data_IF_425836250186
#
_entry.id   IF_425836250186
#
_cell.length_a   1.000
_cell.length_b   1.000
_cell.length_c   1.000
_cell.angle_alpha   90.00
_cell.angle_beta   90.00
_cell.angle_gamma   90.00
#
_symmetry.space_group_name_H-M   'P 1'
#
loop_
_entity.id
_entity.type
_entity.pdbx_description
1 polymer ?
#
# COMPACT_ATOMS: atom_id res chain seq x y z
N UNK A 1 -2.50 9.38 30.30
CA UNK A 1 -2.95 8.16 30.55
C UNK A 1 -2.64 7.19 30.23
N UNK A 2 -3.26 5.92 31.39
CA UNK A 2 -2.64 4.46 31.02
C UNK A 2 -2.64 3.95 29.31
N UNK A 3 -1.51 3.67 28.83
CA UNK A 3 -1.93 2.83 27.71
C UNK A 3 -3.22 1.93 27.83
N UNK A 4 -4.03 1.96 26.73
CA UNK A 4 -4.82 0.88 26.81
C UNK A 4 -3.93 -0.44 26.48
N UNK A 5 -4.14 -1.72 27.07
CA UNK A 5 -3.82 -3.08 27.08
C UNK A 5 -3.70 -3.07 25.44
N UNK A 6 -4.24 -2.99 24.32
CA UNK A 6 -4.68 -3.11 23.02
C UNK A 6 -3.85 -3.19 22.14
N UNK A 7 -3.98 -4.10 20.68
CA UNK A 7 -2.71 -4.56 20.12
C UNK A 7 -2.64 -3.21 19.05
N UNK A 8 -3.45 -1.96 18.94
CA UNK A 8 -3.35 -1.46 18.01
C UNK A 8 -2.29 -0.19 19.59
N UNK A 9 -2.60 -0.23 20.44
CA UNK A 9 -1.44 1.15 21.39
C UNK A 9 -0.33 0.37 21.41
N UNK A 10 -0.12 -1.05 21.71
CA UNK A 10 1.01 -2.02 22.16
C UNK A 10 2.02 -2.40 20.85
N UNK A 11 1.39 -2.51 19.53
CA UNK A 11 1.74 -2.93 18.65
C UNK A 11 1.94 -1.77 17.43
N UNK A 12 0.79 -1.68 17.02
CA UNK A 12 0.66 -0.94 15.41
C UNK A 12 0.65 0.47 15.64
N UNK A 13 0.40 1.06 16.58
CA UNK A 13 1.24 2.58 16.75
C UNK A 13 2.61 2.26 16.99
N UNK A 14 3.44 1.84 17.88
CA UNK A 14 4.66 1.76 17.86
C UNK A 14 5.68 1.24 16.53
N UNK A 15 4.68 0.15 16.19
CA UNK A 15 6.04 -0.23 14.50
C UNK A 15 5.22 1.50 13.52
N UNK A 16 4.22 1.54 13.62
CA UNK A 16 4.22 2.83 12.95
C UNK A 16 4.83 3.96 13.14
N UNK A 17 5.04 4.38 14.13
CA UNK A 17 6.13 5.59 14.62
C UNK A 17 8.22 4.89 14.26
N UNK A 18 8.29 3.62 13.89
CA UNK A 18 9.14 3.39 13.80
C UNK A 18 9.73 3.12 12.47
N UNK A 19 8.43 2.71 11.78
CA UNK A 19 8.56 2.82 9.91
C UNK A 19 8.69 4.38 9.65
N UNK A 20 7.76 5.29 10.13
CA UNK A 20 7.76 6.86 10.31
C UNK A 20 9.72 6.98 10.78
N UNK A 21 10.24 6.81 11.46
CA UNK A 21 11.83 6.94 11.42
C UNK A 21 12.46 6.66 10.62
N UNK A 22 12.01 5.50 10.09
CA UNK A 22 12.60 4.89 8.60
C UNK A 22 12.58 5.31 7.63
N UNK A 23 11.49 6.79 7.45
CA UNK A 23 11.42 8.08 6.04
C UNK A 23 10.07 7.13 5.60
N UNK A 24 9.26 5.62 5.98
CA UNK A 24 7.88 5.35 5.28
C UNK A 24 6.89 5.74 5.84
N UNK A 25 6.25 6.23 4.39
CA UNK A 25 4.81 6.88 4.14
C UNK A 25 3.51 5.86 4.43
N UNK A 26 2.85 6.03 5.80
CA UNK A 26 1.90 5.58 6.17
C UNK A 26 0.33 5.58 5.55
N UNK A 27 -0.57 4.65 5.43
CA UNK A 27 -2.22 5.10 4.98
C UNK A 27 -2.63 3.93 5.94
N UNK A 28 -3.77 4.61 6.12
CA UNK A 28 -4.77 3.68 7.35
C UNK A 28 -5.56 2.73 6.13
N UNK A 29 -5.66 2.04 6.24
CA UNK A 29 -6.02 0.91 5.21
C UNK A 29 -7.36 0.79 6.33
N UNK A 30 -8.11 0.68 7.12
CA UNK A 30 -9.08 0.84 8.24
C UNK A 30 -9.86 2.34 7.95
N UNK A 31 -9.54 3.10 7.93
CA UNK A 31 -10.78 4.18 7.60
C UNK A 31 -10.10 4.78 5.34
N UNK A 32 -9.72 3.51 5.07
CA UNK A 32 -9.96 3.56 3.61
C UNK A 32 -11.24 4.31 2.79
N UNK A 33 -11.42 4.63 1.70
CA UNK A 33 -12.43 4.75 1.07
C UNK A 33 -12.14 4.16 -0.46
N UNK A 34 -13.03 3.41 -1.14
CA UNK A 34 -13.03 2.74 -2.10
C UNK A 34 -13.47 3.44 -3.09
N UNK A 35 -12.61 2.93 -4.69
CA UNK A 35 -13.36 3.49 -5.61
C UNK A 35 -12.05 4.09 -6.53
N UNK A 36 -12.43 4.73 -7.91
CA UNK A 36 -11.49 5.33 -8.47
C UNK A 36 -10.84 6.33 -7.66
N UNK A 37 -11.32 7.10 -6.82
CA UNK A 37 -10.45 7.90 -6.21
C UNK A 37 -10.68 8.00 -4.62
N UNK A 38 -10.20 6.12 -4.54
CA UNK A 38 -10.27 5.67 -2.76
C UNK A 38 -9.19 6.14 -2.25
N UNK A 39 -8.68 5.79 -1.56
CA UNK A 39 -7.27 6.57 -0.28
C UNK A 39 -6.35 5.10 -0.67
N UNK A 40 -6.81 3.79 -1.45
CA UNK A 40 -6.06 2.53 -1.75
C UNK A 40 -6.10 2.13 -3.23
N UNK A 41 -6.87 3.13 -4.26
CA UNK A 41 -7.45 3.08 -5.42
C UNK A 41 -7.99 1.47 -5.66
N UNK A 42 -8.39 0.65 -4.47
CA UNK A 42 -8.88 -0.44 -4.74
C UNK A 42 -10.38 -0.38 -4.98
N UNK A 43 -10.77 -1.12 -5.32
CA UNK A 43 -12.28 -1.46 -6.06
C UNK A 43 -12.91 -2.22 -4.60
N UNK A 44 -12.22 -2.98 -4.12
CA UNK A 44 -13.07 -4.08 -3.09
C UNK A 44 -11.58 -4.05 -1.79
N UNK A 45 -12.55 -4.50 -0.46
CA UNK A 45 -11.63 -5.30 0.35
C UNK A 45 -10.61 -6.35 0.22
N UNK A 46 -11.23 -7.18 -1.06
CA UNK A 46 -10.68 -8.68 -1.26
C UNK A 46 -9.55 -8.06 -2.46
N UNK A 47 -9.13 -7.12 -2.91
CA UNK A 47 -7.96 -7.19 -3.60
C UNK A 47 -6.79 -7.10 -2.97
N UNK A 48 -5.87 -7.80 -2.44
CA UNK A 48 -4.58 -8.09 -1.41
C UNK A 48 -3.60 -7.44 -2.30
N UNK A 49 -3.59 -7.00 -3.76
CA UNK A 49 -2.72 -6.35 -4.36
C UNK A 49 -2.88 -4.83 -4.57
N UNK A 50 -2.87 -3.81 -4.30
CA UNK A 50 -2.66 -2.42 -5.11
C UNK A 50 -1.83 -2.01 -6.23
N UNK A 51 -3.00 -2.53 -7.51
CA UNK A 51 -2.22 -2.81 -8.91
C UNK A 51 -2.25 -1.15 -9.25
N UNK A 52 -2.86 -0.31 -9.29
CA UNK A 52 -2.51 0.93 -9.44
C UNK A 52 -1.24 1.42 -9.04
N UNK A 53 -0.91 1.39 -7.64
CA UNK A 53 0.43 1.90 -7.00
C UNK A 53 1.44 0.83 -7.64
N UNK A 54 1.25 -0.04 -7.64
CA UNK A 54 2.12 -1.27 -7.95
C UNK A 54 2.73 -0.41 -9.52
N UNK A 55 2.09 -0.22 -10.46
CA UNK A 55 2.27 0.08 -11.96
C UNK A 55 2.96 0.93 -11.65
N UNK A 56 2.60 2.36 -10.82
CA UNK A 56 3.29 3.61 -10.69
C UNK A 56 4.57 3.28 -10.13
N UNK A 57 4.79 2.42 -9.05
CA UNK A 57 6.36 2.23 -8.88
C UNK A 57 7.26 0.95 -9.59
N UNK A 58 6.72 0.51 -10.53
CA UNK A 58 7.35 -0.21 -11.75
C UNK A 58 7.62 0.29 -12.64
N UNK A 59 6.60 1.62 -12.95
CA UNK A 59 7.28 2.79 -13.69
C UNK A 59 8.41 3.48 -13.32
N UNK A 60 8.24 3.97 -12.18
CA UNK A 60 9.41 4.51 -11.42
C UNK A 60 10.70 4.17 -11.05
N UNK A 61 10.50 2.77 -10.81
CA UNK A 61 11.98 2.04 -10.90
C UNK A 61 12.52 1.04 -12.02
N UNK A 62 12.06 1.04 -13.29
CA UNK A 62 12.39 0.72 -14.52
C UNK A 62 11.90 1.39 -15.31
N UNK A 63 12.45 2.97 -15.66
CA UNK A 63 12.24 3.43 -16.36
C UNK A 63 12.64 3.55 -17.62
N UNK A 64 13.59 2.64 -17.81
CA UNK A 64 14.51 2.40 -18.79
C UNK A 64 13.59 1.27 -19.90
N UNK A 65 12.26 0.51 -19.29
CA UNK A 65 11.87 -0.28 -19.84
C UNK A 65 10.92 -0.14 -20.84
N UNK A 66 10.35 -0.95 -21.46
CA UNK A 66 9.33 -0.41 -22.51
C UNK A 66 8.00 -0.81 -21.48
N UNK A 67 6.98 0.56 -21.40
CA UNK A 67 6.07 0.21 -20.68
C UNK A 67 5.04 -1.52 -21.02
N UNK A 68 5.40 -1.66 -22.29
CA UNK A 68 4.58 -3.60 -22.19
C UNK A 68 5.13 -4.07 -21.11
N UNK A 69 6.28 -4.24 -20.94
CA UNK A 69 7.05 -5.25 -19.61
C UNK A 69 6.49 -5.08 -18.84
N UNK A 70 6.16 -3.77 -18.40
CA UNK A 70 5.74 -3.50 -17.11
C UNK A 70 4.49 -4.13 -16.92
N UNK A 71 3.20 -3.75 -17.80
CA UNK A 71 2.15 -4.54 -18.12
C UNK A 71 1.99 -5.89 -18.07
N UNK A 72 2.64 -6.36 -18.92
CA UNK A 72 3.33 -7.67 -18.97
C UNK A 72 3.71 -8.83 -17.71
N UNK A 73 4.77 -7.97 -16.94
CA UNK A 73 4.51 -7.78 -15.38
C UNK A 73 3.31 -8.53 -14.58
N UNK A 74 2.73 -6.92 -14.43
CA UNK A 74 1.45 -7.07 -13.85
C UNK A 74 0.48 -7.99 -14.02
N UNK A 75 0.12 -8.55 -15.05
CA UNK A 75 -0.98 -9.57 -15.62
C UNK A 75 -0.36 -10.96 -15.26
N UNK A 76 0.81 -11.43 -15.10
CA UNK A 76 1.20 -12.45 -14.37
C UNK A 76 1.10 -12.68 -13.17
N UNK A 77 1.21 -11.44 -12.47
CA UNK A 77 0.96 -11.88 -10.95
C UNK A 77 -0.38 -12.58 -10.84
N UNK A 78 -0.32 -13.51 -9.55
CA UNK A 78 -1.34 -14.08 -8.64
C UNK A 78 -2.24 -12.92 -8.24
N UNK A 79 -3.88 -13.13 -8.89
CA UNK A 79 -4.75 -12.15 -7.95
C UNK A 79 -5.51 -12.49 -6.47
#
# INVERSE_FOLDING_TARGET
MPLAYTEDQIVELPAIGLFAELGWTRVSALEKTFGATGTLLRETKGEGVLVSQLHAALEQLNSALPPEAITAALDDMPR
#
